data_IF_328064758723
#
_entry.id   IF_328064758723
#
_cell.length_a   1.000
_cell.length_b   1.000
_cell.length_c   1.000
_cell.angle_alpha   90.00
_cell.angle_beta   90.00
_cell.angle_gamma   90.00
#
_symmetry.space_group_name_H-M   'P 1'
#
loop_
_entity.id
_entity.type
_entity.pdbx_description
1 polymer ?
#
# COMPACT_ATOMS: atom_id res chain seq x y z
N UNK A 1 -10.88 8.87 7.92
CA UNK A 1 -11.67 8.22 8.55
C UNK A 1 -12.96 7.79 7.73
N UNK A 2 -13.04 6.54 8.18
CA UNK A 2 -14.37 5.52 7.11
C UNK A 2 -15.27 5.27 8.24
N UNK A 3 -16.93 5.07 7.47
CA UNK A 3 -17.86 5.23 8.39
C UNK A 3 -18.24 4.03 7.94
N UNK A 4 -18.04 2.94 8.92
CA UNK A 4 -18.39 1.44 8.81
C UNK A 4 -19.56 0.71 8.21
N UNK A 5 -21.10 1.79 8.74
CA UNK A 5 -22.54 1.27 8.25
C UNK A 5 -22.10 1.85 6.45
N UNK A 6 -21.84 3.12 6.47
CA UNK A 6 -21.78 3.66 4.93
C UNK A 6 -20.50 2.92 3.72
N UNK A 7 -19.99 2.64 4.16
CA UNK A 7 -19.04 2.44 3.15
C UNK A 7 -19.07 1.72 1.78
N UNK A 8 -19.68 0.63 2.06
CA UNK A 8 -20.38 -0.33 1.24
C UNK A 8 -21.36 0.15 -0.09
N UNK A 9 -22.08 1.20 0.65
CA UNK A 9 -23.00 2.42 -0.35
C UNK A 9 -22.22 3.02 -0.80
N UNK A 10 -20.96 3.87 -0.38
CA UNK A 10 -20.67 4.96 -0.84
C UNK A 10 -18.85 4.24 -1.74
N UNK A 11 -19.17 2.61 -2.01
CA UNK A 11 -17.99 2.28 -2.30
C UNK A 11 -18.97 1.68 -3.72
N UNK A 12 -20.60 1.25 -3.37
CA UNK A 12 -21.54 1.09 -4.70
C UNK A 12 -22.08 2.55 -5.32
N UNK A 13 -22.26 3.47 -4.79
CA UNK A 13 -23.01 4.79 -5.54
C UNK A 13 -22.22 5.12 -6.48
N UNK A 14 -20.61 5.10 -7.05
CA UNK A 14 -19.90 5.17 -8.24
C UNK A 14 -19.46 4.48 -9.65
N UNK A 15 -20.50 3.43 -9.56
CA UNK A 15 -20.39 2.14 -9.52
C UNK A 15 -21.09 2.90 -11.57
N UNK A 16 -21.75 3.38 -11.35
CA UNK A 16 -22.75 3.64 -12.54
C UNK A 16 -22.14 5.20 -13.16
N UNK A 17 -21.35 6.11 -12.47
CA UNK A 17 -20.54 7.40 -12.54
C UNK A 17 -19.38 7.25 -13.42
N UNK A 18 -18.98 7.88 -14.40
CA UNK A 18 -17.53 7.97 -15.18
C UNK A 18 -16.71 8.63 -13.80
N UNK A 19 -16.87 8.95 -12.87
CA UNK A 19 -16.18 9.72 -11.78
C UNK A 19 -15.71 8.63 -10.87
N UNK A 20 -14.04 8.51 -10.87
CA UNK A 20 -14.23 7.80 -9.99
C UNK A 20 -13.80 7.69 -8.50
N UNK A 21 -14.56 6.91 -7.61
CA UNK A 21 -14.81 7.18 -6.15
C UNK A 21 -14.12 7.47 -5.60
N UNK A 22 -14.04 8.76 -5.19
CA UNK A 22 -12.58 9.82 -3.83
C UNK A 22 -12.98 8.55 -2.55
N UNK A 23 -13.70 7.94 -2.03
CA UNK A 23 -13.59 6.72 -1.31
C UNK A 23 -12.74 5.83 -1.28
N UNK A 24 -12.98 5.62 -2.66
CA UNK A 24 -11.37 4.44 -3.08
C UNK A 24 -9.56 4.98 -3.00
N UNK A 25 -9.63 5.95 -3.41
CA UNK A 25 -8.51 7.07 -3.71
C UNK A 25 -8.30 7.11 -1.85
N UNK A 26 -9.27 7.66 -1.15
CA UNK A 26 -8.59 8.20 -0.26
C UNK A 26 -8.42 6.95 0.83
N UNK A 27 -8.57 5.57 0.62
CA UNK A 27 -8.39 4.44 1.55
C UNK A 27 -7.25 3.95 0.58
N UNK A 28 -6.35 3.92 -0.56
CA UNK A 28 -5.36 3.59 -1.42
C UNK A 28 -4.50 4.72 -0.68
N UNK A 29 -4.48 5.99 -0.49
CA UNK A 29 -3.76 6.93 -0.47
C UNK A 29 -3.24 6.24 1.57
N UNK A 30 -4.24 6.45 2.42
CA UNK A 30 -4.25 6.15 3.80
C UNK A 30 -3.03 5.37 3.91
N UNK A 31 -2.18 5.05 5.31
CA UNK A 31 -1.64 4.51 6.41
C UNK A 31 -2.31 4.44 7.11
N UNK A 32 -3.36 4.86 7.74
CA UNK A 32 -4.12 4.31 8.68
C UNK A 32 -5.68 4.37 8.28
N UNK A 33 -6.06 3.66 8.42
CA UNK A 33 -7.90 3.52 8.29
C UNK A 33 -8.69 3.58 9.57
N UNK A 34 -9.07 4.67 10.08
CA UNK A 34 -10.14 4.65 11.17
C UNK A 34 -11.28 4.28 10.72
N UNK A 35 -11.42 2.79 11.29
CA UNK A 35 -13.21 2.15 10.74
C UNK A 35 -13.73 2.94 11.92
N UNK A 36 -14.72 4.06 12.16
CA UNK A 36 -15.90 4.47 12.50
C UNK A 36 -16.84 3.90 12.79
N UNK A 37 -17.72 3.73 14.20
CA UNK A 37 -19.22 3.51 14.18
C UNK A 37 -19.48 2.03 13.98
N UNK A 38 -18.37 1.14 13.96
CA UNK A 38 -18.13 -0.24 14.37
C UNK A 38 -19.62 -0.82 15.46
N UNK A 39 -20.07 0.10 15.89
CA UNK A 39 -21.41 -0.58 17.00
C UNK A 39 -22.67 -1.08 16.27
N UNK A 40 -22.44 0.19 15.27
CA UNK A 40 -24.28 -0.03 14.52
C UNK A 40 -23.64 -1.22 13.36
N UNK A 41 -22.76 -1.64 13.27
CA UNK A 41 -22.69 -2.75 12.16
C UNK A 41 -22.69 -4.57 13.41
N UNK A 42 -22.23 -4.74 14.20
CA UNK A 42 -22.61 -5.23 14.75
C UNK A 42 -23.63 -5.70 15.54
N UNK A 43 -24.71 -4.59 15.54
CA UNK A 43 -26.27 -4.76 16.20
C UNK A 43 -26.81 -5.31 14.73
N UNK A 44 -26.79 -4.85 13.82
CA UNK A 44 -27.45 -4.60 12.43
C UNK A 44 -26.83 -5.84 11.90
N UNK A 45 -25.83 -6.78 11.48
CA UNK A 45 -25.86 -8.07 11.00
C UNK A 45 -24.52 -8.70 11.41
N UNK A 46 -24.55 -10.16 11.16
CA UNK A 46 -24.60 -11.50 12.00
C UNK A 46 -22.95 -10.93 12.21
N UNK A 47 -22.63 -12.02 13.09
CA UNK A 47 -20.93 -12.70 13.49
C UNK A 47 -19.89 -12.58 11.75
N UNK A 48 -19.41 -11.58 11.95
CA UNK A 48 -18.04 -11.26 10.17
C UNK A 48 -18.71 -10.30 9.60
N UNK A 49 -19.43 -9.44 9.82
CA UNK A 49 -19.44 -8.30 8.80
C UNK A 49 -18.15 -7.13 9.14
N UNK A 50 -18.12 -7.32 10.23
CA UNK A 50 -16.74 -6.35 10.24
C UNK A 50 -15.60 -6.99 9.54
N UNK A 51 -15.44 -8.08 9.36
CA UNK A 51 -14.32 -8.71 9.12
C UNK A 51 -14.29 -8.09 7.76
N UNK A 52 -15.56 -9.20 6.99
CA UNK A 52 -15.48 -8.33 5.69
C UNK A 52 -15.13 -7.71 5.18
N UNK A 53 -15.55 -6.48 5.72
CA UNK A 53 -15.25 -5.24 5.61
C UNK A 53 -14.10 -4.57 5.62
N UNK A 54 -13.03 -5.67 6.94
CA UNK A 54 -11.77 -5.25 6.79
C UNK A 54 -11.00 -5.77 5.32
N UNK A 55 -11.52 -6.99 5.23
CA UNK A 55 -10.58 -7.29 4.05
C UNK A 55 -11.41 -6.80 3.07
N UNK A 56 -12.21 -5.69 2.47
CA UNK A 56 -12.93 -4.93 1.68
C UNK A 56 -12.00 -4.02 1.30
N UNK A 57 -11.37 -3.14 2.43
CA UNK A 57 -10.39 -2.28 2.74
C UNK A 57 -8.91 -2.78 2.73
N UNK A 58 -8.58 -3.59 3.00
CA UNK A 58 -7.68 -4.82 2.87
C UNK A 58 -7.21 -4.96 1.26
N UNK A 59 -8.15 -5.29 0.68
CA UNK A 59 -8.50 -5.64 -0.78
C UNK A 59 -7.82 -4.56 -1.66
N UNK A 60 -8.16 -3.56 -1.32
CA UNK A 60 -7.70 -2.27 -2.03
C UNK A 60 -6.44 -1.10 -1.66
N UNK A 61 -6.40 -1.51 -0.21
CA UNK A 61 -5.02 -0.98 0.39
C UNK A 61 -4.43 -2.51 1.42
N UNK A 62 -3.74 -3.28 1.20
CA UNK A 62 -3.18 -4.10 1.95
C UNK A 62 -2.25 -3.84 2.88
N UNK A 63 -1.45 -2.28 2.59
CA UNK A 63 -0.76 -2.16 3.89
C UNK A 63 -1.45 -0.96 4.89
N UNK A 64 -2.96 -0.59 4.50
CA UNK A 64 -3.59 -0.09 5.72
C UNK A 64 -3.57 -0.48 6.96
N UNK A 65 -3.22 0.22 8.30
CA UNK A 65 -3.38 -0.19 9.35
C UNK A 65 -4.89 0.77 9.89
N UNK A 66 -5.75 -0.90 10.15
CA UNK A 66 -7.13 -0.75 10.09
C UNK A 66 -7.12 -0.41 11.77
N UNK A 67 -8.00 0.78 12.46
CA UNK A 67 -8.47 1.10 13.52
C UNK A 67 -9.60 1.36 13.70
N UNK A 68 -10.37 0.00 14.25
CA UNK A 68 -11.85 0.23 14.79
C UNK A 68 -11.67 1.33 15.93
N UNK A 69 -12.96 1.89 15.83
CA UNK A 69 -13.50 3.15 16.65
C UNK A 69 -14.97 2.95 16.64
N UNK A 70 -15.43 3.49 18.15
CA UNK A 70 -16.67 4.19 18.47
C UNK A 70 -16.45 5.51 18.13
N UNK A 71 -17.42 6.74 17.99
CA UNK A 71 -17.43 7.89 17.79
C UNK A 71 -16.26 8.86 18.15
N UNK A 72 -15.06 7.86 16.66
CA UNK A 72 -13.93 8.50 16.56
C UNK A 72 -12.97 8.61 18.00
N UNK A 73 -13.74 7.80 18.92
CA UNK A 73 -12.18 7.46 20.10
C UNK A 73 -11.14 6.60 19.96
N UNK A 74 -10.31 7.13 19.65
CA UNK A 74 -8.67 6.64 19.35
C UNK A 74 -7.68 6.92 20.03
N UNK A 75 -7.00 6.37 20.21
CA UNK A 75 -5.54 6.49 20.93
C UNK A 75 -4.69 7.69 19.76
N UNK A 76 -4.64 8.30 20.09
CA UNK A 76 -3.61 9.81 19.41
C UNK A 76 -2.58 9.28 18.74
N UNK A 77 -1.65 8.32 19.71
CA UNK A 77 -0.36 7.80 19.58
C UNK A 77 -0.27 6.68 18.71
N UNK A 78 -1.67 6.02 17.72
CA UNK A 78 -1.37 5.28 17.16
C UNK A 78 -1.97 6.04 15.62
N UNK A 79 -1.96 7.25 15.63
CA UNK A 79 -2.57 8.36 14.66
C UNK A 79 -0.85 9.00 14.32
N UNK A 80 -0.64 10.11 15.59
CA UNK A 80 0.58 10.75 15.50
C UNK A 80 1.71 9.91 15.62
N UNK A 81 2.64 10.59 15.52
CA UNK A 81 4.15 10.05 15.51
C UNK A 81 4.54 9.16 14.98
N UNK A 82 3.86 7.80 14.14
CA UNK A 82 4.44 6.75 13.49
C UNK A 82 5.57 6.37 12.57
N UNK A 83 6.91 7.63 13.49
CA UNK A 83 8.04 7.67 13.03
C UNK A 83 8.32 7.30 11.17
N UNK A 84 7.90 7.68 10.39
CA UNK A 84 7.76 6.97 9.30
C UNK A 84 8.84 7.14 8.18
N UNK A 85 10.18 7.64 9.02
CA UNK A 85 11.75 7.61 8.59
C UNK A 85 12.51 7.16 9.63
N UNK A 86 12.19 6.48 10.89
CA UNK A 86 12.89 5.50 11.63
C UNK A 86 12.77 4.20 11.44
N UNK A 87 14.30 3.92 11.75
CA UNK A 87 14.84 2.02 11.64
C UNK A 87 13.40 1.25 12.17
N UNK A 88 12.70 1.30 12.73
CA UNK A 88 11.72 0.84 12.86
C UNK A 88 10.21 1.05 12.27
N UNK A 89 9.85 2.16 11.28
CA UNK A 89 8.96 1.96 10.37
C UNK A 89 9.95 1.22 9.08
N UNK A 90 11.20 0.77 8.30
CA UNK A 90 11.31 0.13 7.78
C UNK A 90 11.47 -1.91 8.29
N UNK A 91 11.25 -1.92 9.53
CA UNK A 91 10.88 -3.23 10.17
C UNK A 91 9.53 -3.56 9.70
N UNK A 92 9.09 -2.25 10.35
CA UNK A 92 7.60 -2.25 10.36
C UNK A 92 7.13 -2.49 8.79
N UNK A 93 7.74 -1.87 8.22
CA UNK A 93 7.01 -1.85 6.74
C UNK A 93 7.78 -3.13 5.88
N UNK A 94 8.81 -3.41 6.43
CA UNK A 94 9.35 -4.94 5.92
C UNK A 94 8.50 -6.32 6.45
N UNK A 95 7.79 -5.88 7.61
CA UNK A 95 6.65 -7.08 8.33
C UNK A 95 5.76 -6.95 7.29
N UNK A 96 4.67 -5.69 7.18
CA UNK A 96 3.59 -5.55 6.44
C UNK A 96 3.83 -5.80 4.78
N UNK A 97 5.10 -5.86 4.15
CA UNK A 97 5.18 -6.57 2.94
C UNK A 97 5.18 -7.68 2.78
N UNK A 98 5.48 -8.42 3.81
CA UNK A 98 5.55 -10.32 4.02
C UNK A 98 4.06 -10.60 4.22
N UNK A 99 3.33 -9.46 5.14
CA UNK A 99 2.06 -9.95 4.86
C UNK A 99 1.19 -9.75 3.68
N UNK A 100 1.47 -8.77 3.16
CA UNK A 100 0.66 -8.11 1.84
C UNK A 100 1.06 -9.62 1.07
N UNK A 101 1.58 -10.33 0.68
CA UNK A 101 2.08 -11.89 0.19
C UNK A 101 0.81 -12.93 0.04
N UNK A 102 0.68 -12.77 1.55
CA UNK A 102 -0.56 -13.86 1.40
C UNK A 102 -1.66 -13.40 0.95
N UNK A 103 -2.58 -12.22 1.11
CA UNK A 103 -3.53 -11.33 0.21
C UNK A 103 -3.50 -11.09 -1.06
N UNK A 104 -2.79 -11.89 -2.35
CA UNK A 104 -2.37 -11.18 -3.30
C UNK A 104 -2.92 -12.40 -4.05
N UNK A 105 -4.51 -12.86 -3.46
CA UNK A 105 -5.38 -14.19 -4.74
C UNK A 105 -6.54 -13.29 -4.63
N UNK A 106 -6.67 -12.70 -5.70
CA UNK A 106 -7.71 -12.80 -6.46
C UNK A 106 -9.52 -12.34 -6.41
N UNK A 107 -9.67 -11.38 -5.44
CA UNK A 107 -10.18 -10.18 -5.10
C UNK A 107 -10.84 -9.44 -5.68
N UNK A 108 -10.37 -9.08 -7.25
CA UNK A 108 -10.57 -7.98 -8.26
C UNK A 108 -11.68 -7.85 -8.02
N UNK A 109 -11.92 -6.24 -7.37
CA UNK A 109 -13.23 -5.46 -7.24
C UNK A 109 -13.22 -4.95 -8.44
N UNK A 110 -14.34 -4.88 -9.20
CA UNK A 110 -14.41 -4.33 -10.51
C UNK A 110 -14.06 -2.77 -11.00
N UNK A 111 -13.82 -2.22 -9.42
CA UNK A 111 -13.16 -0.56 -9.77
C UNK A 111 -11.79 -0.45 -10.36
N UNK A 112 -10.99 -1.61 -10.73
CA UNK A 112 -9.80 -1.72 -11.07
C UNK A 112 -8.97 -1.59 -10.45
N UNK A 113 -8.85 -1.22 -9.01
CA UNK A 113 -7.89 -0.40 -8.28
C UNK A 113 -7.25 -1.89 -7.42
N UNK A 114 -6.00 -2.39 -7.90
CA UNK A 114 -5.58 -3.12 -6.91
C UNK A 114 -4.20 -2.83 -6.11
N UNK A 115 -3.61 -3.68 -5.36
CA UNK A 115 -2.05 -4.00 -4.52
C UNK A 115 -1.52 -5.14 -5.71
N UNK A 116 -0.53 -4.77 -5.87
CA UNK A 116 0.66 -5.61 -6.08
C UNK A 116 1.70 -5.66 -5.53
N UNK A 117 2.50 -6.80 -5.44
CA UNK A 117 3.71 -7.11 -4.67
C UNK A 117 5.02 -7.39 -5.59
N UNK A 118 5.92 -6.81 -5.72
CA UNK A 118 7.43 -7.28 -6.69
C UNK A 118 8.60 -7.71 -5.49
N UNK A 119 8.72 -9.28 -5.11
CA UNK A 119 9.91 -9.42 -4.15
C UNK A 119 11.25 -9.91 -5.46
N UNK A 120 12.25 -9.33 -5.16
CA UNK A 120 13.61 -9.74 -5.98
C UNK A 120 14.51 -10.00 -4.94
N UNK A 121 15.71 -10.98 -5.31
CA UNK A 121 16.97 -11.40 -4.38
C UNK A 121 18.28 -10.53 -4.96
N UNK A 122 18.15 -10.23 -6.01
CA UNK A 122 19.21 -9.24 -6.78
C UNK A 122 19.20 -7.52 -6.08
N UNK A 123 20.72 -7.63 -6.36
CA UNK A 123 20.79 -5.94 -5.72
C UNK A 123 20.47 -4.86 -6.68
N UNK A 124 20.13 -3.78 -6.78
CA UNK A 124 19.42 -2.94 -7.71
C UNK A 124 20.74 -1.18 -8.20
N UNK A 125 21.01 -1.21 -8.99
CA UNK A 125 21.60 0.00 -8.82
C UNK A 125 20.44 1.19 -8.75
N UNK A 126 20.77 2.18 -7.97
CA UNK A 126 20.18 2.96 -6.94
C UNK A 126 19.47 4.29 -8.28
N UNK A 127 20.56 4.58 -9.18
CA UNK A 127 20.02 5.31 -10.29
C UNK A 127 19.12 4.64 -11.59
N UNK A 128 19.60 3.75 -11.88
CA UNK A 128 18.57 3.07 -12.32
C UNK A 128 17.29 2.75 -12.09
N UNK A 129 16.63 2.74 -10.39
CA UNK A 129 15.46 2.45 -9.60
C UNK A 129 14.82 4.26 -10.11
N UNK A 130 15.15 4.68 -9.78
CA UNK A 130 14.71 6.38 -10.22
C UNK A 130 14.24 6.72 -11.33
N UNK A 131 15.09 6.52 -12.15
CA UNK A 131 14.51 6.16 -13.51
C UNK A 131 13.04 5.45 -13.75
N UNK A 132 13.34 4.85 -13.41
CA UNK A 132 12.37 3.58 -13.82
C UNK A 132 11.00 4.07 -12.99
N UNK A 133 11.24 4.77 -11.40
CA UNK A 133 10.04 5.00 -10.92
C UNK A 133 9.30 6.59 -11.36
N UNK A 134 10.23 7.54 -11.94
CA UNK A 134 10.05 8.34 -12.59
C UNK A 134 9.16 8.03 -13.78
N UNK A 135 9.50 6.89 -14.85
CA UNK A 135 8.83 6.34 -16.28
C UNK A 135 7.47 5.85 -15.22
N UNK A 136 7.25 5.07 -14.71
CA UNK A 136 6.27 4.74 -14.02
C UNK A 136 5.12 5.64 -13.06
N UNK A 137 6.05 7.15 -12.71
CA UNK A 137 5.03 8.07 -11.88
C UNK A 137 4.58 8.99 -13.11
N UNK A 138 5.42 9.67 -13.78
CA UNK A 138 5.33 10.63 -14.19
C UNK A 138 4.80 10.24 -15.83
N UNK A 139 5.30 9.42 -16.76
CA UNK A 139 5.35 9.19 -18.26
C UNK A 139 3.79 8.38 -18.49
N UNK A 140 3.52 7.79 -17.08
CA UNK A 140 2.94 6.54 -17.71
C UNK A 140 2.88 5.78 -18.47
N UNK A 141 3.66 5.36 -18.93
CA UNK A 141 4.11 4.93 -20.33
C UNK A 141 3.34 3.24 -20.64
N UNK A 142 2.67 2.95 -19.33
CA UNK A 142 2.31 1.45 -19.69
C UNK A 142 0.96 1.67 -19.27
N UNK A 143 0.07 3.03 -19.00
CA UNK A 143 -1.70 3.62 -18.68
C UNK A 143 -1.74 2.59 -17.48
N UNK A 144 -0.82 2.51 -16.78
CA UNK A 144 -0.77 2.19 -14.94
C UNK A 144 -0.92 3.68 -14.54
N UNK A 145 -1.71 3.78 -13.27
CA UNK A 145 -1.57 4.96 -12.63
C UNK A 145 -1.38 4.13 -11.47
N UNK A 146 -0.23 4.67 -10.81
CA UNK A 146 0.28 4.36 -9.46
C UNK A 146 -0.21 5.86 -8.40
N UNK A 147 -1.34 5.05 -7.31
CA UNK A 147 -1.25 6.18 -6.42
C UNK A 147 -0.24 5.91 -5.37
N UNK A 148 0.12 5.29 -5.15
CA UNK A 148 0.90 4.05 -3.82
C UNK A 148 1.67 3.35 -4.27
N UNK A 149 3.04 4.19 -3.76
CA UNK A 149 3.98 2.69 -3.43
C UNK A 149 5.08 3.13 -2.39
N UNK A 150 5.24 2.15 -1.79
CA UNK A 150 6.34 1.70 -1.09
C UNK A 150 7.09 0.49 -0.87
N UNK A 151 8.29 0.58 -0.61
CA UNK A 151 9.67 -0.31 -1.43
C UNK A 151 10.62 -0.64 -0.47
N UNK A 152 11.17 -1.48 0.50
CA UNK A 152 12.67 -1.66 0.73
C UNK A 152 13.40 -2.27 -0.60
N UNK A 153 14.42 -1.28 -0.33
CA UNK A 153 15.58 -2.14 -2.06
C UNK A 153 16.96 -2.02 -1.56
N UNK A 154 17.51 -3.29 -1.90
CA UNK A 154 18.63 -3.93 -1.59
C UNK A 154 19.49 -3.46 -2.78
N UNK A 155 20.45 -1.84 -2.74
CA UNK A 155 21.09 -1.24 -3.71
C UNK A 155 22.37 -1.58 -3.32
N UNK A 156 22.89 -2.18 -4.68
CA UNK A 156 24.29 -2.67 -4.81
C UNK A 156 25.52 -1.40 -4.37
N UNK A 157 26.56 -1.98 -3.96
CA UNK A 157 27.39 -1.28 -3.21
C UNK A 157 27.10 -0.45 -1.85
N UNK A 158 26.24 -1.01 -1.26
CA UNK A 158 25.51 -0.32 0.02
C UNK A 158 25.31 -1.47 0.99
N UNK A 159 25.59 -1.14 1.99
CA UNK A 159 25.58 -1.94 3.13
C UNK A 159 24.03 -1.51 4.10
N UNK A 160 23.34 -0.16 3.31
CA UNK A 160 22.11 -0.11 3.97
C UNK A 160 21.07 -0.24 2.61
N UNK A 161 19.96 -0.43 3.49
CA UNK A 161 18.95 -0.59 3.44
C UNK A 161 18.06 0.88 3.25
N UNK A 162 17.48 0.63 1.86
CA UNK A 162 16.99 1.91 1.29
C UNK A 162 15.80 1.80 1.29
N UNK A 163 14.84 3.06 1.55
CA UNK A 163 13.41 3.15 1.69
C UNK A 163 13.03 3.58 0.63
N UNK A 164 12.08 3.51 -0.62
CA UNK A 164 11.51 4.30 -1.56
C UNK A 164 10.01 4.48 -1.06
N UNK A 165 9.40 5.57 -1.37
CA UNK A 165 7.88 5.74 -0.68
C UNK A 165 7.57 6.94 -1.70
N UNK A 166 6.29 6.70 -2.56
CA UNK A 166 5.99 7.84 -3.40
C UNK A 166 4.12 7.81 -3.21
N UNK A 167 3.74 9.38 -3.52
CA UNK A 167 2.62 9.34 -3.62
C UNK A 167 2.54 10.02 -4.88
N UNK A 168 1.43 9.53 -5.60
CA UNK A 168 1.30 10.02 -7.11
C UNK A 168 2.95 10.24 -7.95
N UNK A 169 2.81 11.53 -8.29
CA UNK A 169 4.01 12.16 -8.90
C UNK A 169 5.14 12.14 -7.96
N UNK A 170 4.96 12.25 -6.56
CA UNK A 170 5.99 12.82 -5.43
C UNK A 170 6.51 11.10 -5.17
N UNK A 171 7.61 11.13 -5.05
CA UNK A 171 8.55 10.28 -4.80
C UNK A 171 10.11 10.95 -3.72
N UNK A 172 10.45 9.70 -3.02
CA UNK A 172 11.56 10.21 -1.99
C UNK A 172 12.13 8.69 -2.07
N UNK A 173 13.46 8.39 -2.01
CA UNK A 173 14.55 7.30 -2.06
C UNK A 173 15.59 8.01 -0.97
N UNK A 174 15.46 7.06 0.62
CA UNK A 174 16.43 7.43 2.14
C UNK A 174 17.44 6.16 1.87
N UNK A 175 18.24 6.50 2.40
CA UNK A 175 18.71 5.17 3.06
C UNK A 175 18.52 5.25 4.66
N UNK A 176 17.65 4.39 5.31
CA UNK A 176 17.56 4.42 6.32
C UNK A 176 18.22 3.49 7.25
N UNK A 177 18.93 1.96 7.48
CA UNK A 177 19.62 1.99 8.40
C UNK A 177 20.31 0.45 7.78
N UNK A 178 21.65 0.10 8.48
CA UNK A 178 22.21 -1.08 7.79
C UNK A 178 21.60 -2.24 8.04
N UNK A 179 21.62 -3.23 7.10
CA UNK A 179 21.15 -4.38 6.80
C UNK A 179 21.52 -5.43 7.97
N UNK A 180 20.58 -6.48 8.98
CA UNK A 180 20.84 -6.75 9.91
C UNK A 180 21.90 -8.22 9.49
N UNK A 181 22.52 -9.11 10.29
CA UNK A 181 23.36 -9.96 9.68
C UNK A 181 22.39 -11.32 9.31
N UNK A 182 21.18 -11.46 9.78
CA UNK A 182 19.89 -12.39 9.84
C UNK A 182 19.01 -12.54 8.90
N UNK A 183 18.86 -11.12 8.10
CA UNK A 183 17.98 -10.83 7.85
C UNK A 183 18.48 -10.41 6.10
N UNK A 184 17.17 -11.52 5.53
CA UNK A 184 17.06 -11.57 3.97
C UNK A 184 16.76 -10.67 3.41
N UNK A 185 18.16 -9.85 2.40
CA UNK A 185 18.07 -8.62 2.14
C UNK A 185 17.88 -8.90 0.59
N UNK A 186 16.25 -8.19 0.45
CA UNK A 186 15.86 -8.25 -0.87
C UNK A 186 15.24 -7.12 -1.10
N UNK A 187 14.58 -6.93 -2.47
CA UNK A 187 13.79 -5.62 -3.05
C UNK A 187 12.60 -6.28 -2.68
N UNK A 188 11.69 -5.48 -1.96
CA UNK A 188 10.20 -5.34 -1.78
C UNK A 188 9.50 -4.19 -2.05
N UNK A 189 8.58 -4.26 -2.98
CA UNK A 189 7.99 -3.00 -3.34
C UNK A 189 6.38 -3.12 -3.71
N UNK A 190 5.42 -2.76 -3.15
CA UNK A 190 4.31 -2.95 -3.40
C UNK A 190 3.51 -1.68 -3.56
N UNK A 191 3.09 -1.82 -4.86
CA UNK A 191 2.19 -0.50 -5.52
C UNK A 191 0.42 -0.85 -5.51
N UNK A 192 0.00 0.33 -5.10
CA UNK A 192 -1.36 0.47 -4.95
C UNK A 192 -1.89 1.57 -6.39
N UNK A 193 -2.35 0.77 -7.39
CA UNK A 193 -3.24 1.73 -8.41
C UNK A 193 -3.98 1.23 -9.21
N UNK A 194 -4.37 1.77 -10.42
CA UNK A 194 -5.31 1.54 -10.94
C UNK A 194 -4.42 0.41 -12.16
N UNK A 195 -5.36 -0.46 -12.70
CA UNK A 195 -4.83 -0.91 -14.02
C UNK A 195 -3.25 -1.37 -13.87
N UNK A 196 -2.83 -1.50 -12.97
CA UNK A 196 -1.46 -2.37 -12.69
C UNK A 196 -1.09 -3.62 -13.23
N UNK A 197 -0.07 -3.97 -14.23
CA UNK A 197 0.44 -4.92 -14.60
C UNK A 197 1.81 -5.22 -13.57
N UNK A 198 1.27 -6.09 -13.38
CA UNK A 198 1.93 -7.41 -12.33
C UNK A 198 3.70 -7.63 -13.36
N UNK A 199 3.60 -8.09 -14.46
CA UNK A 199 4.46 -8.56 -15.43
C UNK A 199 5.26 -7.71 -15.65
N UNK A 200 4.86 -6.41 -16.37
CA UNK A 200 5.56 -5.09 -16.81
C UNK A 200 6.21 -4.80 -15.51
N UNK A 201 5.47 -4.76 -14.67
CA UNK A 201 6.22 -3.99 -13.53
C UNK A 201 7.44 -4.89 -13.18
N UNK A 202 7.18 -6.07 -13.11
CA UNK A 202 8.32 -6.89 -12.73
C UNK A 202 9.66 -7.16 -13.74
N UNK A 203 9.13 -6.72 -15.23
CA UNK A 203 10.47 -6.98 -16.25
C UNK A 203 11.00 -5.76 -16.31
N UNK A 204 10.38 -4.53 -16.28
CA UNK A 204 11.14 -3.45 -16.38
C UNK A 204 11.68 -3.50 -14.81
N UNK A 205 11.53 -4.01 -13.74
CA UNK A 205 12.01 -3.63 -12.42
C UNK A 205 13.94 -4.45 -12.90
N UNK A 206 13.99 -5.43 -13.39
CA UNK A 206 14.59 -6.15 -13.66
C UNK A 206 16.01 -5.58 -14.48
N UNK A 207 15.50 -4.83 -15.53
CA UNK A 207 16.15 -3.87 -15.73
C UNK A 207 17.10 -2.91 -15.19
N UNK A 208 16.54 -2.52 -13.56
CA UNK A 208 17.37 -1.88 -12.55
C UNK A 208 18.36 -2.92 -12.04
N UNK A 209 18.59 -4.42 -12.44
CA UNK A 209 19.84 -4.94 -11.29
C UNK A 209 20.82 -4.82 -11.89
#
# INVERSE_FOLDING_TARGET
VVDAKNLRFQLNRHRDSSSFPEAFLQIAFADVVILNKVDLVSQEQSEGALEELENEIHSINSLANIIRSIRCEVDLSQILNRQAYDATHATHLEALLEESKSLSSGDLHDSGVCTLCINQTEAVDLHKVRLWIEEILWDKKYGMDVYRCKAVLRVGNSDQLHTLQAVREIYEIVPTRQWRNEEKQMNRIVFIGHNLDENILIDTFRGCI
#
